data_IF_494435477962
#
_entry.id   IF_494435477962
#
_cell.length_a   1.000
_cell.length_b   1.000
_cell.length_c   1.000
_cell.angle_alpha   90.00
_cell.angle_beta   90.00
_cell.angle_gamma   90.00
#
_symmetry.space_group_name_H-M   'P 1'
#
loop_
_entity.id
_entity.type
_entity.pdbx_description
1 polymer ?
#
# COMPACT_ATOMS: atom_id res chain seq x y z
N UNK A 1 9.81 -25.61 -11.25
CA UNK A 1 10.36 -24.97 -12.24
C UNK A 1 9.62 -23.75 -12.92
N UNK A 2 8.74 -24.27 -13.73
CA UNK A 2 7.66 -23.46 -14.61
C UNK A 2 6.84 -22.03 -13.73
N UNK A 3 6.40 -22.63 -12.58
CA UNK A 3 5.75 -21.17 -11.44
C UNK A 3 6.95 -19.97 -11.37
N UNK A 4 7.84 -20.47 -10.72
CA UNK A 4 8.63 -19.75 -10.48
C UNK A 4 9.63 -19.06 -11.35
N UNK A 5 9.77 -19.30 -12.76
CA UNK A 5 10.14 -18.83 -14.13
C UNK A 5 9.32 -17.40 -14.63
N UNK A 6 7.94 -18.00 -14.54
CA UNK A 6 6.64 -17.15 -14.52
C UNK A 6 6.39 -15.72 -14.00
N UNK A 7 6.64 -16.02 -12.75
CA UNK A 7 6.83 -14.77 -11.76
C UNK A 7 7.77 -13.61 -11.93
N UNK A 8 9.10 -13.85 -12.29
CA UNK A 8 10.43 -13.46 -12.44
C UNK A 8 10.16 -12.65 -13.62
N UNK A 9 9.53 -13.24 -14.94
CA UNK A 9 9.59 -12.04 -15.80
C UNK A 9 8.15 -11.28 -16.33
N UNK A 10 6.95 -11.24 -15.24
CA UNK A 10 6.33 -10.38 -15.71
C UNK A 10 5.87 -9.65 -14.34
N UNK A 11 6.50 -8.56 -13.51
CA UNK A 11 6.35 -7.94 -12.34
C UNK A 11 7.63 -6.58 -12.06
N UNK A 12 7.01 -5.75 -11.67
CA UNK A 12 7.74 -4.10 -12.05
C UNK A 12 8.50 -4.44 -10.21
N UNK A 13 8.74 -5.91 -9.61
CA UNK A 13 8.82 -5.86 -8.19
C UNK A 13 10.18 -5.38 -8.36
N UNK A 14 10.98 -4.98 -7.18
CA UNK A 14 12.49 -4.89 -7.06
C UNK A 14 13.23 -5.86 -6.38
N UNK A 15 12.37 -6.31 -6.07
CA UNK A 15 13.09 -7.72 -4.86
C UNK A 15 12.42 -9.06 -6.04
N UNK A 16 13.13 -10.12 -5.05
CA UNK A 16 12.78 -11.54 -5.61
C UNK A 16 12.37 -12.18 -3.93
N UNK A 17 11.60 -12.27 -3.63
CA UNK A 17 10.93 -12.78 -2.24
C UNK A 17 10.68 -14.30 -2.34
N UNK A 18 11.07 -15.35 -1.17
CA UNK A 18 10.84 -15.77 -1.01
C UNK A 18 10.89 -16.94 0.58
N UNK A 19 9.89 -17.71 0.88
CA UNK A 19 10.84 -18.11 2.40
C UNK A 19 11.37 -19.19 2.42
N UNK A 20 12.42 -19.35 3.51
CA UNK A 20 13.44 -19.94 3.21
C UNK A 20 13.01 -21.54 5.18
N UNK A 21 12.59 -22.38 4.45
CA UNK A 21 12.54 -23.67 5.33
C UNK A 21 14.07 -24.70 5.14
N UNK A 22 13.90 -25.42 6.47
CA UNK A 22 14.83 -26.13 7.08
C UNK A 22 14.44 -26.72 7.90
N UNK A 23 14.50 -28.43 7.58
CA UNK A 23 14.32 -29.33 8.76
C UNK A 23 15.31 -30.43 8.65
N UNK A 24 16.49 -30.62 9.41
CA UNK A 24 17.47 -31.54 9.46
C UNK A 24 17.49 -32.94 9.30
N UNK A 25 15.93 -33.05 10.58
CA UNK A 25 15.37 -34.73 10.13
C UNK A 25 14.46 -35.18 9.22
N UNK A 26 13.91 -33.77 8.31
CA UNK A 26 12.93 -34.47 7.23
C UNK A 26 13.95 -34.03 6.18
N UNK A 27 14.29 -33.09 5.76
CA UNK A 27 15.39 -33.10 4.25
C UNK A 27 16.42 -32.51 4.75
N UNK A 28 16.89 -33.13 3.53
CA UNK A 28 18.59 -33.32 3.26
C UNK A 28 19.25 -32.12 3.13
N UNK A 29 18.46 -30.69 2.22
CA UNK A 29 18.84 -29.26 2.26
C UNK A 29 17.99 -28.22 2.66
N UNK A 30 18.10 -26.90 2.92
CA UNK A 30 17.46 -25.89 2.80
C UNK A 30 16.65 -25.53 1.39
N UNK A 31 15.16 -25.65 1.35
CA UNK A 31 14.43 -25.42 0.05
C UNK A 31 13.93 -23.90 0.60
N UNK A 32 13.14 -23.64 -0.95
CA UNK A 32 12.28 -22.61 -1.15
C UNK A 32 10.67 -22.80 -0.91
N UNK A 33 9.96 -22.84 0.12
CA UNK A 33 8.69 -22.63 -0.09
C UNK A 33 8.00 -22.25 1.18
N UNK A 34 6.40 -22.18 1.53
CA UNK A 34 5.58 -21.91 2.25
C UNK A 34 5.08 -22.82 3.47
N UNK A 35 5.81 -24.07 3.24
CA UNK A 35 5.72 -24.77 4.64
C UNK A 35 6.36 -26.30 4.38
N UNK A 36 6.38 -26.68 5.66
CA UNK A 36 7.12 -27.83 5.55
C UNK A 36 6.17 -29.30 4.64
N UNK A 37 5.02 -29.46 4.76
CA UNK A 37 4.41 -29.91 4.31
C UNK A 37 3.90 -30.04 2.93
N UNK A 38 4.61 -28.89 1.98
CA UNK A 38 4.16 -28.77 0.87
C UNK A 38 5.47 -28.06 0.00
N UNK A 39 6.59 -28.87 0.53
CA UNK A 39 7.93 -28.12 0.02
C UNK A 39 7.58 -27.82 -1.21
N UNK A 40 8.38 -26.28 -1.96
CA UNK A 40 8.47 -26.03 -3.37
C UNK A 40 10.00 -26.79 -3.61
N UNK A 41 9.64 -27.43 -4.82
CA UNK A 41 10.65 -27.77 -5.86
C UNK A 41 12.24 -27.53 -5.69
N UNK A 42 12.29 -26.36 -5.12
CA UNK A 42 13.68 -25.63 -5.27
C UNK A 42 14.34 -25.69 -3.99
N UNK A 43 15.70 -25.63 -4.21
CA UNK A 43 16.61 -25.55 -3.19
C UNK A 43 17.06 -24.23 -2.82
N UNK A 44 17.67 -23.49 -2.20
CA UNK A 44 17.94 -22.52 -1.32
C UNK A 44 19.25 -22.39 -2.66
N UNK A 45 19.99 -23.11 -2.79
CA UNK A 45 21.29 -22.91 -3.46
C UNK A 45 20.66 -22.34 -4.86
N UNK A 46 19.72 -23.43 -5.39
CA UNK A 46 19.33 -23.02 -6.52
C UNK A 46 18.52 -21.57 -6.97
N UNK A 47 17.79 -21.67 -6.06
CA UNK A 47 17.37 -20.06 -5.60
C UNK A 47 17.81 -19.06 -5.86
N UNK A 48 18.98 -19.05 -5.00
CA UNK A 48 20.12 -17.85 -5.31
C UNK A 48 20.77 -17.78 -6.83
N UNK A 49 21.17 -18.79 -7.22
CA UNK A 49 21.96 -18.66 -8.61
C UNK A 49 20.82 -18.16 -9.60
N UNK A 50 19.85 -18.58 -9.48
CA UNK A 50 19.07 -17.73 -10.49
C UNK A 50 18.69 -16.61 -10.00
N UNK A 51 18.83 -16.32 -8.84
CA UNK A 51 18.33 -14.97 -8.67
C UNK A 51 19.63 -13.66 -8.34
N UNK A 52 20.50 -13.98 -8.21
CA UNK A 52 21.68 -13.41 -8.71
C UNK A 52 22.17 -13.35 -10.08
N UNK A 53 21.19 -13.60 -11.38
CA UNK A 53 21.20 -13.56 -12.48
C UNK A 53 19.99 -12.62 -13.12
N UNK A 54 19.55 -11.76 -12.10
CA UNK A 54 17.55 -11.53 -12.39
C UNK A 54 18.11 -9.81 -12.76
N UNK A 55 19.10 -9.32 -12.06
CA UNK A 55 19.29 -7.87 -11.44
C UNK A 55 18.15 -7.41 -10.74
N UNK A 56 17.43 -7.96 -10.23
CA UNK A 56 16.47 -8.01 -8.73
C UNK A 56 17.09 -7.88 -7.72
N UNK A 57 17.03 -7.32 -6.63
CA UNK A 57 17.22 -7.86 -5.06
C UNK A 57 16.76 -8.82 -4.49
N UNK A 58 17.31 -9.65 -3.91
CA UNK A 58 16.88 -10.68 -3.28
C UNK A 58 16.37 -10.78 -1.53
N UNK A 59 15.15 -11.15 -1.41
CA UNK A 59 14.59 -10.95 0.12
C UNK A 59 14.17 -12.32 0.41
N UNK A 60 14.86 -12.82 1.39
CA UNK A 60 15.16 -14.53 2.01
C UNK A 60 14.31 -14.24 3.23
N UNK A 61 13.19 -14.64 3.57
CA UNK A 61 12.22 -14.60 4.21
C UNK A 61 12.75 -16.51 5.07
N UNK A 62 13.19 -15.96 6.73
CA UNK A 62 13.36 -17.17 7.05
C UNK A 62 12.29 -17.00 7.60
N UNK A 63 11.75 -18.75 8.01
CA UNK A 63 10.71 -19.79 8.77
C UNK A 63 11.02 -20.43 9.96
N UNK A 64 12.01 -20.64 9.79
CA UNK A 64 13.07 -21.98 10.86
C UNK A 64 14.24 -21.48 11.05
N UNK A 65 14.62 -21.75 12.48
CA UNK A 65 15.73 -21.68 13.08
C UNK A 65 17.17 -22.54 12.31
N UNK A 66 16.39 -23.67 12.10
CA UNK A 66 17.83 -24.61 11.13
C UNK A 66 18.06 -24.11 10.38
N UNK A 67 17.49 -23.24 9.37
CA UNK A 67 17.87 -23.00 7.91
C UNK A 67 18.54 -21.75 8.03
N UNK A 68 19.31 -21.18 9.03
CA UNK A 68 20.11 -19.88 9.31
C UNK A 68 21.55 -19.85 8.96
N UNK A 69 21.35 -21.02 9.84
CA UNK A 69 23.44 -21.72 9.14
C UNK A 69 23.65 -21.44 8.29
N UNK A 70 22.98 -23.19 7.68
CA UNK A 70 23.54 -23.59 5.85
C UNK A 70 23.45 -22.20 5.19
N UNK A 71 21.93 -21.89 5.13
CA UNK A 71 21.85 -20.58 4.34
C UNK A 71 23.08 -19.28 4.20
N UNK A 72 23.04 -19.14 5.43
CA UNK A 72 23.73 -18.05 5.54
C UNK A 72 25.44 -18.31 5.01
N UNK A 73 25.79 -19.56 5.89
CA UNK A 73 26.95 -20.31 4.77
C UNK A 73 27.29 -19.97 3.56
N UNK A 74 26.22 -20.51 2.69
CA UNK A 74 26.00 -20.90 1.18
C UNK A 74 26.16 -19.30 1.21
N UNK A 75 25.57 -18.10 1.27
CA UNK A 75 25.98 -16.78 1.22
C UNK A 75 27.05 -16.00 1.16
N UNK A 76 27.64 -16.24 2.18
CA UNK A 76 29.00 -16.09 2.75
C UNK A 76 30.05 -16.46 1.48
N UNK A 77 30.14 -17.86 1.13
CA UNK A 77 30.83 -18.46 -0.08
C UNK A 77 30.72 -17.18 -1.41
N UNK A 78 29.24 -16.77 -2.10
CA UNK A 78 28.89 -16.41 -3.02
C UNK A 78 28.89 -15.13 -2.59
N UNK A 79 29.59 -14.10 -1.69
CA UNK A 79 29.58 -13.24 -1.26
C UNK A 79 30.07 -12.21 -2.38
N UNK A 80 31.04 -12.63 -3.18
CA UNK A 80 31.98 -12.18 -4.18
C UNK A 80 30.56 -12.15 -5.61
N UNK A 81 29.76 -12.96 -5.45
CA UNK A 81 29.20 -13.08 -6.94
C UNK A 81 27.92 -12.33 -6.52
N UNK A 82 27.29 -12.11 -5.85
CA UNK A 82 25.82 -11.55 -5.27
C UNK A 82 26.31 -9.80 -5.01
N UNK A 83 25.94 -9.34 -6.16
CA UNK A 83 26.11 -7.76 -6.39
C UNK A 83 24.81 -7.31 -6.35
N UNK A 84 23.98 -7.64 -5.94
CA UNK A 84 22.20 -6.85 -5.48
C UNK A 84 22.50 -6.82 -4.03
N UNK A 85 21.40 -5.93 -3.26
CA UNK A 85 21.59 -6.18 -2.02
C UNK A 85 20.43 -7.23 -1.67
N UNK A 86 20.58 -7.76 -0.72
CA UNK A 86 19.97 -8.63 -0.07
C UNK A 86 19.14 -8.31 1.35
N UNK A 87 17.62 -8.63 1.30
CA UNK A 87 17.60 -8.38 2.44
C UNK A 87 17.27 -9.93 3.50
N UNK A 88 17.75 -9.65 4.45
CA UNK A 88 17.50 -10.83 5.31
C UNK A 88 16.56 -10.74 6.44
N UNK A 89 15.23 -11.41 6.13
CA UNK A 89 14.02 -10.95 6.82
C UNK A 89 13.71 -12.48 7.76
N UNK A 90 12.76 -12.07 9.35
CA UNK A 90 12.42 -12.91 10.07
C UNK A 90 11.44 -12.22 10.90
N UNK A 91 10.72 -13.26 11.30
CA UNK A 91 9.93 -12.62 12.16
C UNK A 91 10.59 -12.84 13.78
N UNK A 92 11.30 -12.17 14.11
CA UNK A 92 11.94 -12.61 15.73
C UNK A 92 11.44 -11.90 17.14
N UNK A 93 10.25 -11.27 16.60
CA UNK A 93 9.29 -11.16 18.18
C UNK A 93 8.24 -11.59 18.16
N UNK A 94 7.61 -11.85 18.70
CA UNK A 94 6.11 -12.53 19.23
C UNK A 94 5.30 -10.84 19.17
N UNK A 95 4.27 -11.19 17.93
CA UNK A 95 3.09 -10.53 18.50
C UNK A 95 2.29 -10.63 19.13
N UNK A 96 1.24 -9.65 19.54
CA UNK A 96 0.13 -9.92 20.85
C UNK A 96 -0.70 -10.66 20.13
N UNK A 97 -0.75 -11.71 21.10
CA UNK A 97 -1.67 -12.77 21.12
C UNK A 97 -1.29 -13.80 19.98
N UNK A 98 -0.13 -13.76 19.40
CA UNK A 98 0.48 -14.56 18.32
C UNK A 98 1.06 -15.48 18.87
N UNK A 99 1.73 -16.94 18.21
CA UNK A 99 2.49 -17.94 18.37
C UNK A 99 3.74 -17.00 18.58
N UNK A 100 4.55 -17.73 19.29
CA UNK A 100 6.20 -17.47 19.37
C UNK A 100 6.84 -17.83 18.04
N UNK A 101 7.92 -16.90 18.73
CA UNK A 101 8.85 -16.84 17.30
C UNK A 101 9.39 -18.33 17.15
N UNK A 102 9.69 -19.17 16.27
CA UNK A 102 10.64 -20.34 16.07
C UNK A 102 12.22 -19.94 16.19
N UNK A 103 12.34 -18.55 15.32
CA UNK A 103 13.34 -17.96 15.68
C UNK A 103 14.26 -16.96 16.49
N UNK A 104 15.20 -17.47 17.19
CA UNK A 104 15.84 -16.90 18.49
C UNK A 104 16.38 -15.22 17.93
N UNK A 105 16.29 -14.12 18.38
CA UNK A 105 16.33 -12.81 17.56
C UNK A 105 18.02 -12.56 18.42
N UNK A 106 18.39 -13.01 19.15
CA UNK A 106 19.78 -12.73 19.21
C UNK A 106 20.71 -13.74 18.50
N UNK A 107 20.11 -14.75 18.21
CA UNK A 107 20.95 -15.83 17.18
C UNK A 107 20.81 -15.45 15.48
N UNK A 108 19.74 -14.87 15.62
CA UNK A 108 19.05 -14.85 13.92
C UNK A 108 20.58 -13.03 13.68
N UNK A 109 20.46 -12.04 14.33
CA UNK A 109 21.42 -10.88 14.39
C UNK A 109 22.60 -11.28 14.54
N UNK A 110 23.22 -12.42 15.62
CA UNK A 110 24.60 -12.71 15.36
C UNK A 110 24.92 -13.24 14.37
N UNK A 111 24.31 -14.15 13.57
CA UNK A 111 24.40 -14.85 12.53
C UNK A 111 24.58 -14.27 11.14
N UNK A 112 23.49 -13.59 11.07
CA UNK A 112 23.42 -12.72 10.16
C UNK A 112 24.12 -11.95 9.38
N UNK A 113 24.79 -11.08 11.20
CA UNK A 113 26.36 -10.33 11.10
C UNK A 113 27.32 -10.81 10.66
N UNK A 114 27.79 -12.25 11.46
CA UNK A 114 28.57 -13.28 10.91
C UNK A 114 29.08 -13.47 9.84
N UNK A 115 27.88 -13.91 8.86
CA UNK A 115 28.21 -14.93 7.85
C UNK A 115 28.19 -13.85 6.34
N UNK A 116 27.19 -12.75 6.76
CA UNK A 116 27.12 -11.97 5.63
C UNK A 116 26.23 -10.33 5.27
N UNK A 117 27.12 -10.02 6.72
CA UNK A 117 27.32 -8.36 7.17
C UNK A 117 26.81 -6.77 6.37
N UNK A 118 27.14 -7.70 5.06
CA UNK A 118 26.00 -6.59 3.85
C UNK A 118 24.86 -6.64 3.61
N UNK A 119 23.97 -7.86 4.42
CA UNK A 119 22.53 -7.96 4.62
C UNK A 119 21.79 -7.01 5.10
N UNK A 120 20.92 -6.62 4.53
CA UNK A 120 19.99 -5.90 4.83
C UNK A 120 19.43 -6.35 5.85
N UNK A 121 19.23 -6.63 7.51
CA UNK A 121 18.44 -6.86 8.47
C UNK A 121 16.75 -6.58 8.47
N UNK A 122 16.05 -7.37 8.09
CA UNK A 122 14.52 -7.03 8.09
C UNK A 122 13.66 -7.41 9.04
N UNK A 123 13.56 -6.80 10.77
CA UNK A 123 12.98 -8.22 11.63
C UNK A 123 11.50 -7.78 11.84
N UNK A 124 11.11 -8.44 11.73
CA UNK A 124 9.34 -8.63 11.58
C UNK A 124 9.15 -9.08 13.01
N UNK A 125 7.61 -9.34 13.05
CA UNK A 125 6.95 -9.96 14.30
C UNK A 125 5.98 -11.00 14.01
N UNK A 126 5.80 -12.14 14.61
CA UNK A 126 4.34 -13.22 14.55
C UNK A 126 3.64 -12.38 14.64
N UNK A 127 2.36 -12.67 13.28
CA UNK A 127 1.33 -12.00 13.16
C UNK A 127 0.15 -13.39 13.00
N UNK A 128 -1.07 -12.68 13.03
CA UNK A 128 -1.98 -13.57 12.82
C UNK A 128 -3.31 -12.62 12.22
N UNK A 129 -4.09 -12.56 11.17
CA UNK A 129 -5.14 -12.23 10.82
C UNK A 129 -6.14 -11.70 11.37
N UNK A 130 -6.19 -10.45 12.14
CA UNK A 130 -6.76 -9.83 12.88
C UNK A 130 -7.09 -8.14 12.52
N UNK A 131 -8.01 -7.34 12.47
CA UNK A 131 -8.33 -6.43 12.30
C UNK A 131 -8.39 -5.18 13.25
N UNK A 132 -8.17 -5.80 14.15
CA UNK A 132 -8.13 -5.25 15.63
C UNK A 132 -7.15 -5.49 16.50
N UNK A 133 -6.31 -5.98 16.02
CA UNK A 133 -4.64 -6.18 16.89
C UNK A 133 -3.96 -5.09 16.40
N UNK A 134 -2.82 -4.74 17.54
CA UNK A 134 -1.90 -3.62 17.21
C UNK A 134 -0.47 -4.03 17.89
N UNK A 135 0.50 -3.31 17.00
CA UNK A 135 1.64 -3.09 18.44
C UNK A 135 1.61 -2.47 19.35
N UNK A 136 1.99 -2.89 20.43
CA UNK A 136 2.08 -2.09 21.50
C UNK A 136 3.30 -1.64 22.07
N UNK A 137 3.46 -0.47 22.59
CA UNK A 137 4.57 -0.25 23.35
C UNK A 137 5.84 -1.28 24.04
N UNK A 138 5.43 -1.88 24.75
CA UNK A 138 6.42 -3.13 24.83
C UNK A 138 6.94 -3.90 23.68
N UNK A 139 5.91 -4.25 22.61
CA UNK A 139 6.42 -4.87 21.46
C UNK A 139 7.53 -4.23 21.05
N UNK A 140 7.71 -2.44 20.88
CA UNK A 140 8.39 -1.72 20.21
C UNK A 140 9.77 -1.50 20.73
N UNK A 141 9.85 -1.38 22.25
CA UNK A 141 10.53 -1.54 23.13
C UNK A 141 11.79 -2.57 23.33
N UNK A 142 11.05 -3.87 23.11
CA UNK A 142 11.69 -5.15 22.74
C UNK A 142 12.71 -5.11 21.20
N UNK A 143 12.20 -4.68 20.27
CA UNK A 143 12.66 -4.10 18.94
C UNK A 143 13.71 -3.20 19.38
N UNK A 144 13.57 -2.12 20.07
CA UNK A 144 14.93 -1.42 20.40
C UNK A 144 15.80 -1.86 21.06
N UNK A 145 15.25 -2.67 22.16
CA UNK A 145 16.69 -3.21 23.09
C UNK A 145 17.20 -3.98 22.30
N UNK A 146 16.50 -4.95 21.39
CA UNK A 146 17.64 -5.59 20.15
C UNK A 146 18.32 -4.85 19.60
N UNK A 147 17.83 -3.48 18.36
CA UNK A 147 18.25 -2.74 17.96
C UNK A 147 19.83 -2.14 18.72
N UNK A 148 19.80 -2.12 20.25
CA UNK A 148 20.77 -0.80 20.87
C UNK A 148 21.84 -1.96 21.17
N UNK A 149 21.38 -3.40 21.92
CA UNK A 149 21.97 -4.46 22.13
C UNK A 149 23.56 -5.05 21.44
N UNK A 150 22.60 -5.27 20.11
CA UNK A 150 23.80 -5.56 19.05
C UNK A 150 24.58 -4.43 18.04
N UNK A 151 24.52 -3.10 18.89
CA UNK A 151 24.65 -1.46 18.34
C UNK A 151 24.49 -1.87 16.84
N UNK A 152 22.93 -1.96 16.08
CA UNK A 152 22.44 -1.72 14.91
C UNK A 152 22.84 -0.59 14.12
N UNK A 153 23.36 -0.21 12.93
CA UNK A 153 23.67 0.81 12.30
C UNK A 153 23.01 1.03 11.03
N UNK A 154 23.35 1.73 10.34
CA UNK A 154 22.48 1.07 8.72
C UNK A 154 22.43 -0.04 8.30
N UNK A 155 21.37 -0.20 7.42
CA UNK A 155 20.44 -1.24 6.77
C UNK A 155 19.67 -2.00 7.88
N UNK A 156 19.24 -1.56 8.68
CA UNK A 156 18.39 -2.28 9.54
C UNK A 156 16.67 -1.43 8.85
N UNK A 157 15.26 -3.04 9.11
CA UNK A 157 14.27 -2.72 8.55
C UNK A 157 13.24 -3.28 9.82
N UNK A 158 12.15 -2.56 10.36
CA UNK A 158 10.97 -3.28 11.20
C UNK A 158 10.07 -3.29 9.87
N UNK A 159 9.36 -4.81 9.91
CA UNK A 159 8.78 -5.33 9.03
C UNK A 159 7.06 -5.56 9.95
N UNK A 160 6.97 -4.56 9.20
CA UNK A 160 5.27 -4.08 9.97
C UNK A 160 4.05 -4.73 9.10
N UNK A 161 3.14 -5.35 9.51
CA UNK A 161 2.10 -5.95 9.09
C UNK A 161 1.34 -4.10 9.02
N UNK A 162 0.49 -4.19 7.75
CA UNK A 162 -0.02 -2.93 7.49
C UNK A 162 -1.49 -2.90 8.13
N UNK A 163 -2.15 -4.03 8.07
CA UNK A 163 -3.61 -3.99 8.52
C UNK A 163 -2.99 -3.69 9.99
N UNK A 164 -2.06 -3.61 10.70
CA UNK A 164 -1.97 -3.23 12.36
C UNK A 164 -1.59 -2.08 12.87
N UNK A 165 -0.94 -1.23 11.85
CA UNK A 165 -0.12 -0.12 11.53
C UNK A 165 -1.12 1.23 11.80
N UNK A 166 -2.23 1.45 11.00
CA UNK A 166 -3.18 2.70 11.51
C UNK A 166 -3.55 3.08 13.50
N UNK A 167 -3.32 1.65 13.81
CA UNK A 167 -4.07 1.52 15.28
C UNK A 167 -2.92 1.66 16.44
N UNK A 168 -1.07 1.73 15.83
CA UNK A 168 0.03 1.79 16.34
C UNK A 168 1.13 2.69 15.75
N UNK A 169 0.04 4.23 15.18
CA UNK A 169 1.39 5.18 14.71
C UNK A 169 2.20 5.33 15.64
N UNK A 170 1.36 5.41 16.77
CA UNK A 170 2.27 6.14 17.86
C UNK A 170 3.26 5.55 18.65
N UNK A 171 2.90 4.37 18.47
CA UNK A 171 4.58 3.18 19.01
C UNK A 171 4.92 2.96 17.47
N UNK A 172 4.83 3.45 16.54
CA UNK A 172 6.09 3.18 15.37
C UNK A 172 6.54 4.27 15.71
N UNK A 173 5.93 5.72 15.56
CA UNK A 173 6.80 6.83 15.22
C UNK A 173 7.90 6.81 17.06
N UNK A 174 7.74 5.74 17.69
CA UNK A 174 8.35 5.28 19.26
C UNK A 174 9.93 4.67 18.40
N UNK A 175 8.92 4.06 17.39
CA UNK A 175 10.69 3.02 17.85
C UNK A 175 11.18 4.02 16.82
N UNK A 176 10.46 4.59 15.31
CA UNK A 176 11.70 5.43 14.64
C UNK A 176 12.46 6.27 15.23
N UNK A 177 11.78 7.03 16.38
CA UNK A 177 12.45 8.07 16.88
C UNK A 177 13.72 7.58 17.53
N UNK A 178 13.41 6.15 18.33
CA UNK A 178 14.61 5.35 19.16
C UNK A 178 15.56 4.71 18.21
N UNK A 179 15.52 4.24 16.80
CA UNK A 179 16.14 3.48 15.92
C UNK A 179 16.37 4.17 14.74
N UNK A 180 15.87 5.51 14.25
CA UNK A 180 15.92 6.14 13.36
C UNK A 180 16.04 5.11 11.59
N UNK A 181 15.27 3.70 11.92
CA UNK A 181 15.38 2.32 10.93
C UNK A 181 14.36 2.56 9.99
N UNK A 182 14.12 2.19 8.69
CA UNK A 182 13.57 2.06 7.82
C UNK A 182 12.17 1.09 8.21
N UNK A 183 10.78 0.81 7.60
CA UNK A 183 10.12 0.22 7.99
C UNK A 183 9.57 -0.71 6.29
N UNK A 184 9.37 -1.75 6.47
CA UNK A 184 8.70 -2.77 4.88
C UNK A 184 7.32 -2.91 5.82
N UNK A 185 6.98 -1.67 4.70
CA UNK A 185 5.19 -2.40 5.12
C UNK A 185 4.85 -3.49 4.01
N UNK A 186 4.12 -5.04 5.32
CA UNK A 186 4.11 -5.78 4.09
C UNK A 186 2.15 -6.27 4.44
N UNK A 187 1.65 -6.57 3.61
CA UNK A 187 0.27 -7.60 3.85
C UNK A 187 0.14 -9.05 3.45
N UNK A 188 -0.67 -9.76 3.99
CA UNK A 188 -1.09 -10.60 2.93
C UNK A 188 -2.53 -10.38 2.12
N UNK A 189 -2.65 -11.41 1.82
CA UNK A 189 -4.08 -11.42 0.05
C UNK A 189 -5.51 -11.38 1.35
N UNK A 190 -5.10 -12.02 3.00
CA UNK A 190 -6.46 -11.86 3.22
C UNK A 190 -6.64 -11.01 4.31
N UNK A 191 -5.75 -9.79 4.33
CA UNK A 191 -5.98 -8.54 5.21
C UNK A 191 -7.29 -7.69 4.51
N UNK A 192 -8.08 -7.31 5.31
CA UNK A 192 -8.77 -6.25 4.43
C UNK A 192 -8.23 -5.24 5.08
N UNK A 193 -7.87 -4.19 3.80
CA UNK A 193 -7.40 -2.39 4.01
C UNK A 193 -8.73 -2.58 3.36
N UNK A 194 -9.21 -1.35 4.91
CA UNK A 194 -10.66 -1.07 4.14
C UNK A 194 -10.29 0.55 4.37
N UNK A 195 -9.15 1.10 3.80
CA UNK A 195 -8.30 2.32 3.64
C UNK A 195 -7.26 2.54 3.46
N UNK A 196 -6.74 3.44 2.27
CA UNK A 196 -5.39 3.29 2.64
C UNK A 196 -4.94 4.70 3.53
N UNK A 197 -5.71 4.82 4.96
CA UNK A 197 -5.42 5.49 6.08
C UNK A 197 -4.08 5.16 6.36
N UNK A 198 -3.95 3.76 6.46
CA UNK A 198 -2.38 3.33 7.30
C UNK A 198 -1.35 4.05 6.50
N UNK A 199 -1.10 3.94 5.16
CA UNK A 199 -0.07 4.62 4.19
C UNK A 199 -0.27 6.08 4.09
N UNK A 200 -1.09 7.04 4.50
CA UNK A 200 -1.12 8.14 4.51
C UNK A 200 -0.14 8.92 6.17
N UNK A 201 -0.49 7.90 6.63
CA UNK A 201 0.12 8.10 8.02
C UNK A 201 1.41 8.00 8.12
N UNK A 202 2.13 6.41 7.53
CA UNK A 202 3.40 6.15 7.52
C UNK A 202 3.50 7.68 6.43
N UNK A 203 3.12 8.08 5.38
CA UNK A 203 3.98 9.32 4.79
C UNK A 203 3.91 10.50 5.20
N UNK A 204 2.89 10.48 6.31
CA UNK A 204 2.74 11.97 6.75
C UNK A 204 3.78 12.03 8.00
N UNK A 205 4.22 10.92 8.69
CA UNK A 205 5.12 11.08 10.02
C UNK A 205 6.83 10.41 9.88
N UNK A 206 6.82 9.54 9.03
CA UNK A 206 8.21 9.60 8.61
C UNK A 206 8.75 9.69 6.80
N UNK A 207 9.69 9.55 6.69
CA UNK A 207 10.50 10.00 5.39
C UNK A 207 10.21 9.18 4.40
N UNK A 208 9.54 9.63 3.35
CA UNK A 208 9.45 8.40 1.93
C UNK A 208 10.84 7.65 1.59
N UNK A 209 12.09 7.99 2.02
CA UNK A 209 13.09 7.12 1.58
C UNK A 209 12.97 6.28 2.84
N UNK A 210 12.29 6.00 3.83
CA UNK A 210 12.65 5.44 4.92
C UNK A 210 11.27 4.12 4.96
N UNK A 211 10.29 4.20 3.56
CA UNK A 211 9.26 3.53 3.84
C UNK A 211 9.56 2.75 2.20
N UNK A 212 9.35 1.10 2.90
CA UNK A 212 9.20 0.15 1.75
C UNK A 212 8.03 -1.19 2.06
N UNK A 213 7.70 -1.25 0.60
CA UNK A 213 6.09 -1.73 0.52
C UNK A 213 6.55 -3.29 0.37
N UNK A 214 5.74 -4.36 0.43
CA UNK A 214 5.89 -5.99 -0.09
C UNK A 214 3.96 -6.06 0.57
N UNK A 215 3.91 -5.95 -1.01
CA UNK A 215 2.11 -6.31 -0.78
C UNK A 215 1.83 -7.24 -1.35
N UNK A 216 0.72 -7.48 -1.13
CA UNK A 216 -0.03 -8.88 -1.86
C UNK A 216 -0.96 -8.07 -3.05
N UNK A 217 -0.77 -8.60 -4.32
CA UNK A 217 -1.42 -8.09 -5.36
C UNK A 217 -2.86 -7.30 -5.60
N UNK A 218 -3.66 -8.31 -4.37
CA UNK A 218 -4.74 -7.55 -4.34
C UNK A 218 -4.89 -6.08 -3.82
N UNK A 219 -3.54 -5.79 -2.81
CA UNK A 219 -3.83 -4.23 -2.33
C UNK A 219 -2.57 -3.96 -2.97
N UNK A 220 -2.24 -3.98 -3.65
CA UNK A 220 -1.26 -3.16 -4.54
C UNK A 220 -2.06 -2.15 -5.20
N UNK A 221 -3.93 -2.48 -5.71
CA UNK A 221 -4.30 -1.47 -6.83
C UNK A 221 -4.71 -0.55 -5.86
N UNK A 222 -5.11 -0.79 -4.16
CA UNK A 222 -5.29 0.09 -3.46
C UNK A 222 -4.60 1.41 -3.33
N UNK A 223 -3.38 0.81 -3.39
CA UNK A 223 -1.73 1.80 -2.79
C UNK A 223 -1.58 2.76 -4.07
N UNK A 224 -1.23 2.27 -5.77
CA UNK A 224 -0.85 2.57 -6.85
C UNK A 224 -1.43 3.71 -7.07
N UNK A 225 -2.98 3.81 -6.96
CA UNK A 225 -3.51 5.20 -7.19
C UNK A 225 -3.32 6.46 -6.31
N UNK A 226 -2.57 5.87 -5.17
CA UNK A 226 -2.75 6.80 -3.80
C UNK A 226 -1.42 7.33 -3.60
N UNK A 227 -0.53 6.39 -3.70
CA UNK A 227 0.93 6.87 -3.87
C UNK A 227 1.24 7.51 -4.97
N UNK A 228 0.70 7.56 -6.25
CA UNK A 228 0.71 8.81 -7.11
C UNK A 228 0.44 10.26 -6.47
N UNK A 229 0.01 10.41 -5.71
CA UNK A 229 0.02 11.83 -4.86
C UNK A 229 1.30 11.81 -4.09
N UNK A 230 2.04 12.72 -5.07
CA UNK A 230 2.75 13.91 -4.41
C UNK A 230 1.46 15.19 -4.61
N UNK A 231 1.73 15.42 -3.12
CA UNK A 231 0.66 16.66 -2.92
C UNK A 231 2.01 17.82 -3.15
N UNK A 232 1.78 18.77 -3.98
CA UNK A 232 2.23 19.92 -4.19
C UNK A 232 3.13 20.37 -3.14
N UNK A 233 4.64 21.34 -3.57
CA UNK A 233 5.70 21.59 -2.46
C UNK A 233 4.68 22.57 -1.57
N UNK A 234 4.33 22.37 -0.25
CA UNK A 234 3.89 23.12 0.45
C UNK A 234 2.71 22.85 1.32
N UNK A 235 2.19 21.65 0.05
CA UNK A 235 0.81 21.57 0.48
C UNK A 235 0.47 20.16 1.57
N UNK A 236 0.21 20.23 2.94
CA UNK A 236 0.13 19.16 3.86
C UNK A 236 -0.87 17.58 3.21
N UNK A 237 -0.47 16.84 3.47
CA UNK A 237 -1.44 15.71 3.52
C UNK A 237 -2.47 15.96 4.69
N UNK A 238 -3.66 15.68 4.32
CA UNK A 238 -5.37 15.72 5.33
C UNK A 238 -5.20 14.65 5.84
N UNK A 239 -5.23 14.26 7.37
CA UNK A 239 -4.96 13.18 7.94
C UNK A 239 -7.17 12.91 7.94
N UNK A 240 -7.88 12.15 7.33
CA UNK A 240 -9.19 11.75 7.48
C UNK A 240 -9.94 11.21 8.18
N UNK A 241 -11.00 11.33 9.05
CA UNK A 241 -11.53 10.36 9.90
C UNK A 241 -12.23 9.24 9.24
N UNK A 242 -12.84 9.98 8.18
CA UNK A 242 -13.26 8.55 7.10
C UNK A 242 -12.42 9.23 6.10
N UNK A 243 -12.77 7.63 4.60
CA UNK A 243 -12.27 8.30 3.38
C UNK A 243 -13.31 9.00 2.62
N UNK A 244 -12.79 10.25 1.85
CA UNK A 244 -13.56 10.71 1.15
C UNK A 244 -14.77 9.98 0.20
N UNK A 245 -14.04 9.30 -0.70
CA UNK A 245 -14.45 8.82 -2.09
C UNK A 245 -15.71 7.39 -1.01
N UNK A 246 -15.02 6.71 -0.06
CA UNK A 246 -16.46 6.25 0.59
C UNK A 246 -17.57 7.17 0.91
N UNK A 247 -16.92 7.92 1.85
CA UNK A 247 -18.38 9.05 2.26
C UNK A 247 -18.84 9.59 1.20
N UNK A 248 -18.12 9.85 0.42
CA UNK A 248 -18.74 10.59 -0.99
C UNK A 248 -19.65 9.35 -2.00
N UNK A 249 -19.47 8.13 -1.77
CA UNK A 249 -19.95 7.16 -2.57
C UNK A 249 -21.60 6.65 -2.25
N UNK A 250 -22.09 7.30 -0.83
CA UNK A 250 -23.74 7.42 -0.76
C UNK A 250 -24.12 8.33 -1.33
N UNK A 251 -23.56 9.50 -1.81
CA UNK A 251 -24.10 10.70 -2.82
C UNK A 251 -24.06 10.33 -4.16
N UNK A 252 -22.73 9.59 -4.28
CA UNK A 252 -22.44 9.40 -5.75
C UNK A 252 -22.18 10.92 -6.65
N UNK A 253 -22.34 10.60 -8.07
CA UNK A 253 -21.75 12.36 -8.31
C UNK A 253 -23.20 12.19 -9.53
N UNK A 254 -24.26 12.79 -9.33
CA UNK A 254 -25.79 13.24 -9.58
C UNK A 254 -25.36 13.38 -11.30
N UNK A 255 -24.15 14.02 -11.67
CA UNK A 255 -23.99 14.89 -12.73
C UNK A 255 -23.76 13.77 -13.63
N UNK A 256 -22.72 12.93 -12.85
CA UNK A 256 -22.08 11.78 -14.16
C UNK A 256 -22.28 10.84 -13.50
N UNK A 257 -23.37 9.78 -13.56
CA UNK A 257 -23.60 8.64 -12.48
C UNK A 257 -22.39 7.32 -13.00
N UNK A 258 -21.89 7.37 -13.71
CA UNK A 258 -20.88 6.51 -14.28
C UNK A 258 -19.35 7.25 -13.82
N UNK A 259 -19.19 8.06 -13.13
CA UNK A 259 -18.10 8.49 -12.99
C UNK A 259 -17.46 7.61 -11.44
N UNK A 260 -16.05 7.85 -11.77
CA UNK A 260 -15.09 6.66 -10.87
C UNK A 260 -14.44 7.89 -9.97
N UNK A 261 -14.95 7.97 -8.55
CA UNK A 261 -14.20 8.89 -7.60
C UNK A 261 -12.83 8.18 -7.37
N UNK A 262 -12.46 9.26 -6.84
CA UNK A 262 -10.65 9.36 -6.50
C UNK A 262 -10.44 9.98 -5.37
N UNK A 263 -9.87 9.60 -4.10
CA UNK A 263 -9.52 10.14 -2.24
C UNK A 263 -8.65 11.28 -2.74
N UNK A 264 -8.81 12.52 -2.44
CA UNK A 264 -7.56 13.78 -2.47
C UNK A 264 -7.46 14.17 -1.41
N UNK A 265 -5.92 13.64 -0.95
CA UNK A 265 -6.16 13.88 0.96
C UNK A 265 -4.92 14.99 0.63
N UNK A 266 -4.30 15.65 -0.65
CA UNK A 266 -3.83 16.96 -0.42
C UNK A 266 -4.59 18.58 0.21
N UNK A 267 -3.99 19.13 0.95
CA UNK A 267 -4.93 20.04 1.62
C UNK A 267 -6.06 20.00 2.31
N UNK A 268 -6.41 18.97 2.14
CA UNK A 268 -8.13 18.26 3.08
C UNK A 268 -8.75 17.05 2.56
N UNK A 269 -9.77 16.36 3.03
CA UNK A 269 -10.26 15.28 2.65
C UNK A 269 -11.15 15.29 1.62
N UNK A 270 -10.89 15.28 0.21
CA UNK A 270 -11.34 15.50 -0.65
C UNK A 270 -11.88 14.50 -1.90
N UNK A 271 -13.06 14.33 -2.05
CA UNK A 271 -13.87 13.09 -3.02
C UNK A 271 -13.85 13.55 -4.29
N UNK A 272 -12.44 13.69 -5.58
CA UNK A 272 -12.58 13.68 -6.63
C UNK A 272 -13.27 12.63 -7.41
N UNK A 273 -13.88 13.26 -8.69
CA UNK A 273 -14.54 12.40 -9.48
C UNK A 273 -13.93 12.64 -10.73
N UNK A 274 -13.78 11.50 -11.46
CA UNK A 274 -13.57 11.06 -13.01
C UNK A 274 -14.53 10.50 -14.12
N UNK A 275 -14.58 11.26 -14.47
CA UNK A 275 -14.64 10.45 -15.63
C UNK A 275 -14.65 10.24 -17.58
N UNK A 276 -14.25 9.07 -17.53
CA UNK A 276 -13.56 8.88 -18.84
C UNK A 276 -11.74 9.50 -18.88
N UNK A 277 -11.90 9.43 -17.19
CA UNK A 277 -10.09 9.92 -17.14
C UNK A 277 -10.55 11.28 -16.83
N UNK A 278 -11.19 12.35 -17.17
CA UNK A 278 -11.45 13.92 -17.00
C UNK A 278 -11.99 13.70 -15.68
N UNK A 279 -11.27 14.76 -14.73
CA UNK A 279 -12.44 15.53 -13.94
C UNK A 279 -13.16 16.33 -13.69
N UNK A 280 -14.65 15.70 -13.31
CA UNK A 280 -15.69 16.62 -13.58
C UNK A 280 -16.43 17.10 -12.09
N UNK A 281 -17.04 17.79 -12.31
CA UNK A 281 -17.69 18.70 -11.17
C UNK A 281 -19.33 18.09 -11.16
N UNK A 282 -19.69 17.32 -9.73
CA UNK A 282 -20.77 16.52 -9.04
C UNK A 282 -22.05 17.78 -8.98
N UNK A 283 -21.31 18.65 -8.49
CA UNK A 283 -22.18 19.92 -8.06
C UNK A 283 -22.99 20.55 -9.05
N UNK A 284 -22.77 20.16 -10.65
CA UNK A 284 -23.36 21.42 -11.68
C UNK A 284 -24.75 21.99 -11.67
N UNK A 285 -25.51 20.65 -10.77
CA UNK A 285 -27.23 20.92 -10.64
C UNK A 285 -27.06 21.94 -9.59
N UNK A 286 -26.66 22.14 -8.70
CA UNK A 286 -26.95 23.15 -7.25
C UNK A 286 -25.83 24.07 -8.11
N UNK A 287 -25.19 24.38 -8.76
CA UNK A 287 -24.48 25.77 -9.01
C UNK A 287 -25.43 26.25 -10.40
N UNK A 288 -26.14 25.90 -11.23
CA UNK A 288 -27.32 25.70 -11.85
C UNK A 288 -28.59 26.67 -11.33
N UNK A 289 -28.91 25.87 -10.25
CA UNK A 289 -30.07 26.49 -9.26
C UNK A 289 -29.40 27.08 -8.53
N UNK A 290 -28.38 27.35 -7.96
CA UNK A 290 -27.78 28.57 -7.56
C UNK A 290 -27.61 29.88 -8.37
N UNK A 291 -27.27 29.58 -9.71
CA UNK A 291 -27.71 30.38 -10.36
C UNK A 291 -29.28 30.94 -11.04
N UNK A 292 -30.28 29.74 -10.46
CA UNK A 292 -31.73 30.58 -10.56
C UNK A 292 -31.60 31.39 -9.00
N UNK A 293 -31.17 31.65 -8.54
CA UNK A 293 -31.07 32.46 -7.12
C UNK A 293 -31.27 34.10 -8.05
N UNK A 294 -30.69 34.41 -8.70
CA UNK A 294 -31.21 35.57 -10.05
C UNK A 294 -31.91 36.37 -10.38
N UNK A 295 -32.84 35.41 -10.55
CA UNK A 295 -33.92 35.26 -10.95
C UNK A 295 -35.21 35.91 -10.16
N UNK A 296 -35.48 37.56 -10.94
CA UNK A 296 -36.27 38.22 -10.57
C UNK A 296 -38.21 37.54 -10.43
N UNK A 297 -38.31 37.15 -11.35
CA UNK A 297 -39.65 36.28 -11.67
C UNK A 297 -39.60 35.11 -12.51
N UNK A 298 -39.24 34.28 -11.37
CA UNK A 298 -40.21 32.54 -11.56
C UNK A 298 -41.54 32.56 -12.37
N UNK A 299 -40.92 31.53 -13.38
CA UNK A 299 -41.92 31.23 -13.89
C UNK A 299 -42.43 29.90 -13.60
N UNK A 300 -44.00 28.93 -13.29
CA UNK A 300 -44.23 27.74 -13.36
C UNK A 300 -44.58 27.63 -14.69
N UNK A 301 -43.99 26.32 -15.55
CA UNK A 301 -44.19 25.94 -16.71
C UNK A 301 -44.73 24.86 -16.56
N UNK A 302 -46.22 24.52 -17.45
CA UNK A 302 -46.68 23.25 -17.12
C UNK A 302 -46.01 22.15 -18.05
N UNK A 303 -45.08 22.20 -18.69
CA UNK A 303 -44.13 21.08 -19.03
C UNK A 303 -42.69 21.33 -18.64
N UNK A 304 -41.56 20.60 -18.11
CA UNK A 304 -40.33 20.50 -17.56
C UNK A 304 -39.17 21.27 -18.85
N UNK A 305 -38.92 22.32 -19.09
CA UNK A 305 -38.29 22.97 -20.24
C UNK A 305 -37.59 21.77 -21.37
N UNK A 306 -36.97 21.08 -20.77
CA UNK A 306 -36.01 19.54 -21.02
C UNK A 306 -36.45 18.38 -21.21
N UNK A 307 -37.87 18.54 -21.18
CA UNK A 307 -38.20 17.43 -20.95
C UNK A 307 -38.21 17.18 -22.64
N UNK A 308 -38.89 17.60 -23.78
CA UNK A 308 -38.26 17.37 -25.38
C UNK A 308 -37.37 18.06 -25.48
N UNK A 309 -36.59 19.04 -25.18
CA UNK A 309 -35.30 19.97 -25.85
C UNK A 309 -34.58 19.11 -26.26
N UNK A 310 -33.83 18.99 -26.88
CA UNK A 310 -32.93 18.68 -27.77
C UNK A 310 -31.67 19.45 -28.41
N UNK A 311 -30.15 19.66 -28.51
CA UNK A 311 -29.26 20.31 -29.04
C UNK A 311 -28.61 19.62 -30.23
N UNK A 312 -29.20 19.45 -31.81
CA UNK A 312 -28.01 19.13 -32.76
C UNK A 312 -26.97 19.44 -32.49
N UNK A 313 -26.35 20.60 -32.54
CA UNK A 313 -25.04 21.69 -32.40
C UNK A 313 -23.88 21.04 -32.07
N UNK A 314 -24.87 20.42 -30.46
CA UNK A 314 -23.83 20.29 -29.40
C UNK A 314 -24.77 18.25 -28.79
N UNK A 315 -24.69 17.56 -29.35
CA UNK A 315 -25.34 16.09 -29.03
C UNK A 315 -25.11 15.57 -27.32
N UNK A 316 -24.00 16.16 -26.89
CA UNK A 316 -23.52 15.36 -25.71
C UNK A 316 -23.58 16.91 -24.55
N UNK A 317 -24.36 17.98 -24.79
CA UNK A 317 -24.50 18.86 -24.04
C UNK A 317 -25.87 18.81 -22.97
N UNK A 318 -25.54 18.72 -21.54
CA UNK A 318 -26.84 18.43 -20.46
C UNK A 318 -27.52 19.50 -20.91
N UNK A 319 -29.02 19.48 -20.79
CA UNK A 319 -30.08 20.33 -20.77
C UNK A 319 -30.71 20.39 -19.01
N UNK A 320 -30.44 21.81 -18.37
CA UNK A 320 -30.71 22.58 -17.57
C UNK A 320 -32.34 23.06 -17.48
N UNK A 321 -33.16 22.83 -16.85
CA UNK A 321 -34.25 23.47 -16.77
C UNK A 321 -33.92 25.19 -16.39
N UNK A 322 -34.54 26.26 -17.13
CA UNK A 322 -34.51 27.23 -16.52
C UNK A 322 -35.86 27.84 -16.56
N UNK A 323 -36.75 28.58 -15.18
CA UNK A 323 -37.41 29.37 -15.39
C UNK A 323 -37.82 30.80 -15.51
N UNK A 324 -36.56 31.55 -15.69
CA UNK A 324 -36.57 32.67 -15.00
C UNK A 324 -37.58 33.11 -16.50
N UNK A 325 -37.85 33.89 -16.15
CA UNK A 325 -38.71 35.18 -17.44
C UNK A 325 -39.50 34.34 -18.58
N UNK A 326 -39.49 32.98 -18.79
CA UNK A 326 -39.56 32.14 -19.13
C UNK A 326 -39.41 30.14 -19.14
N UNK A 327 -40.43 29.56 -19.97
CA UNK A 327 -40.32 28.39 -19.60
C UNK A 327 -38.62 28.22 -20.98
N UNK A 328 -37.85 27.83 -20.47
CA UNK A 328 -36.31 27.93 -21.22
C UNK A 328 -35.68 26.46 -20.49
N UNK A 329 -35.05 26.34 -21.91
CA UNK A 329 -34.18 24.78 -21.73
C UNK A 329 -32.82 25.65 -22.15
N UNK A 330 -31.66 25.47 -21.28
CA UNK A 330 -30.64 25.49 -21.53
C UNK A 330 -29.66 24.59 -21.20
N UNK A 331 -28.59 24.44 -22.87
CA UNK A 331 -27.62 23.48 -22.96
C UNK A 331 -26.08 24.07 -22.04
N UNK A 332 -25.68 22.63 -21.57
CA UNK A 332 -24.21 23.23 -21.02
C UNK A 332 -23.31 22.05 -21.65
N UNK A 333 -22.00 22.55 -22.15
CA UNK A 333 -20.68 21.30 -22.74
C UNK A 333 -19.74 21.57 -21.66
N UNK A 334 -19.19 20.79 -21.00
CA UNK A 334 -18.25 21.10 -20.25
C UNK A 334 -17.93 22.32 -19.66
N UNK A 335 -19.43 22.75 -18.98
CA UNK A 335 -19.78 23.97 -17.51
C UNK A 335 -19.91 25.08 -18.82
N UNK A 336 -19.71 25.15 -20.30
CA UNK A 336 -19.88 26.46 -20.88
C UNK A 336 -21.51 26.46 -21.09
N UNK A 337 -22.26 27.35 -21.29
CA UNK A 337 -23.49 27.42 -22.06
C UNK A 337 -23.04 27.29 -23.99
N UNK A 338 -23.61 26.48 -24.09
CA UNK A 338 -24.07 26.62 -26.20
C UNK A 338 -24.90 26.66 -26.42
N UNK A 339 -24.82 27.20 -27.48
CA UNK A 339 -25.83 27.39 -28.54
C UNK A 339 -27.05 26.38 -29.32
N UNK A 340 -27.92 25.93 -29.08
CA UNK A 340 -28.72 24.99 -29.95
C UNK A 340 -30.11 26.22 -30.60
#
# INVERSE_FOLDING_TARGET
MRKARKKIQNCEAHFLESDVIYNEKIHQHPFMGHSIEDPCDLSFESFIDISKNSKRGIKLDFKTHESLEPCLKHLKKLQNEIKMPVILNADVFQGVNCDKTLIDSNYFVQICKEYFPRGILSLGWTTKPCSTTKYTLENVQEASNLYKMFNLQDNVHFAIRLSWSTRSIEELIHLYELTKCSFTLWSHKTDTLSSVESILLFRHFFPHNKIYYDLADENIFLITNQLALECPPGVPIAMCFADPCAMAATKGCAAYPKAICKSNFCGGCNAEWFFNGTKVDCNLKEKADKLKLSCLFPVNCFVEPCRFATCPTHPNAVCVNNYCDGCNAFFYENGVRVTC
#
